data_IF_500677528457
#
_entry.id   IF_500677528457
#
_cell.length_a   1.000
_cell.length_b   1.000
_cell.length_c   1.000
_cell.angle_alpha   90.00
_cell.angle_beta   90.00
_cell.angle_gamma   90.00
#
_symmetry.space_group_name_H-M   'P 1'
#
loop_
_entity.id
_entity.type
_entity.pdbx_description
1 polymer ?
#
# COMPACT_ATOMS: atom_id res chain seq x y z
N UNK A 1 -7.87 -2.29 6.26
CA UNK A 1 -8.12 -0.97 5.91
C UNK A 1 -6.70 -0.24 4.93
N UNK A 2 -5.65 -0.68 5.32
CA UNK A 2 -4.09 0.09 4.22
C UNK A 2 -3.77 -0.61 2.84
N UNK A 3 -4.28 -2.17 2.94
CA UNK A 3 -4.33 -2.62 1.83
C UNK A 3 -5.16 -2.48 0.71
N UNK A 4 -6.58 -2.03 1.54
CA UNK A 4 -7.61 -1.77 0.13
C UNK A 4 -7.32 0.11 -0.05
N UNK A 5 -6.70 0.96 0.69
CA UNK A 5 -6.12 1.75 -0.06
C UNK A 5 -5.55 1.90 -1.58
N UNK A 6 -4.34 0.93 -0.58
CA UNK A 6 -3.68 0.91 -1.67
C UNK A 6 -3.50 -0.39 -3.10
N UNK A 7 -4.70 -1.00 -3.21
CA UNK A 7 -5.44 -2.15 -3.81
C UNK A 7 -6.27 -1.04 -4.89
N UNK A 8 -6.51 0.29 -4.10
CA UNK A 8 -7.65 1.18 -4.80
C UNK A 8 -6.17 1.76 -5.68
N UNK A 9 -5.09 2.33 -4.89
CA UNK A 9 -4.47 3.76 -5.99
C UNK A 9 -3.72 2.93 -7.33
N UNK A 10 -3.77 0.67 -6.96
CA UNK A 10 -3.05 0.45 -8.06
C UNK A 10 -4.19 0.40 -9.16
N UNK A 11 -5.46 0.28 -8.68
CA UNK A 11 -6.99 0.36 -9.77
C UNK A 11 -6.75 1.69 -10.68
N UNK A 12 -6.93 2.73 -9.59
CA UNK A 12 -6.35 3.84 -10.50
C UNK A 12 -5.89 3.93 -11.46
N UNK A 13 -4.16 3.49 -11.28
CA UNK A 13 -3.03 4.17 -11.68
C UNK A 13 -3.25 3.09 -13.45
N UNK A 14 -4.36 1.93 -13.14
CA UNK A 14 -4.35 0.58 -14.40
C UNK A 14 -5.82 0.96 -15.28
N UNK A 15 -6.45 1.98 -14.91
CA UNK A 15 -7.96 2.30 -14.77
C UNK A 15 -9.10 1.62 -14.85
N UNK A 16 -9.17 0.75 -13.36
CA UNK A 16 -10.34 0.00 -13.23
C UNK A 16 -11.28 0.34 -11.81
N UNK A 17 -10.93 2.16 -12.10
CA UNK A 17 -11.86 2.54 -10.70
C UNK A 17 -12.99 1.95 -10.30
N UNK A 18 -14.04 1.38 -11.27
CA UNK A 18 -15.22 0.71 -11.47
C UNK A 18 -14.57 -0.27 -10.50
N UNK A 19 -13.89 -0.67 -9.51
CA UNK A 19 -14.09 -1.85 -8.58
C UNK A 19 -13.01 -1.70 -7.40
N UNK A 20 -13.36 -0.21 -7.17
CA UNK A 20 -12.22 0.10 -6.07
C UNK A 20 -14.05 0.17 -4.78
N UNK A 21 -12.61 0.00 -3.27
CA UNK A 21 -13.59 -0.05 -2.29
C UNK A 21 -13.99 1.34 -1.83
N UNK A 22 -12.82 1.87 -1.77
CA UNK A 22 -12.74 3.12 -0.87
C UNK A 22 -13.35 4.10 -2.20
N UNK A 23 -14.67 4.55 -2.37
CA UNK A 23 -15.38 5.32 -3.46
C UNK A 23 -15.27 6.61 -3.04
N UNK A 24 -15.63 7.01 -1.16
CA UNK A 24 -15.57 8.06 -0.87
C UNK A 24 -14.52 8.73 -0.68
N UNK A 25 -13.46 8.31 -1.01
CA UNK A 25 -12.10 9.05 -0.67
C UNK A 25 -11.16 8.78 -2.07
N UNK A 26 -11.95 8.28 -2.86
CA UNK A 26 -11.07 8.23 -4.66
C UNK A 26 -10.26 8.82 -4.98
N UNK A 27 -11.10 10.32 -4.62
CA UNK A 27 -10.59 11.28 -5.60
C UNK A 27 -9.21 11.66 -4.85
N UNK A 28 -9.17 11.36 -3.34
CA UNK A 28 -7.98 12.16 -2.45
C UNK A 28 -6.89 10.55 -2.27
N UNK A 29 -6.74 9.30 -3.02
CA UNK A 29 -6.85 8.60 -3.40
C UNK A 29 -5.08 8.62 -4.52
N UNK A 30 -6.63 9.16 -5.51
CA UNK A 30 -5.49 9.23 -7.01
C UNK A 30 -4.31 10.60 -6.61
N UNK A 31 -4.87 11.59 -5.92
CA UNK A 31 -3.74 12.83 -5.47
C UNK A 31 -2.98 12.13 -4.90
N UNK A 32 -3.25 11.13 -4.17
CA UNK A 32 -1.92 10.83 -2.54
C UNK A 32 -0.91 9.98 -3.49
N UNK A 33 -1.16 9.15 -4.39
CA UNK A 33 -0.45 8.20 -5.51
C UNK A 33 0.29 8.73 -6.46
N UNK A 34 -0.69 9.56 -7.00
CA UNK A 34 -0.47 10.43 -8.60
C UNK A 34 1.24 10.19 -8.98
N UNK A 35 2.14 10.36 -7.92
CA UNK A 35 3.90 10.31 -8.45
C UNK A 35 4.45 8.55 -8.32
N UNK A 36 3.42 7.78 -7.99
CA UNK A 36 3.79 6.33 -7.50
C UNK A 36 4.08 6.06 -8.63
N UNK A 37 4.84 4.58 -9.16
CA UNK A 37 4.46 3.92 -10.29
C UNK A 37 4.05 2.63 -9.72
N UNK A 38 3.17 2.30 -10.76
CA UNK A 38 2.04 0.93 -10.33
C UNK A 38 2.81 -0.31 -10.05
N UNK A 39 4.37 -0.11 -9.92
CA UNK A 39 5.45 -1.26 -9.49
C UNK A 39 5.48 -1.13 -7.92
N UNK A 40 5.59 0.12 -7.81
CA UNK A 40 6.22 0.30 -6.25
C UNK A 40 5.18 -0.16 -5.72
N UNK A 41 3.63 0.35 -5.53
CA UNK A 41 2.63 -0.06 -5.49
C UNK A 41 1.94 -1.40 -4.94
N UNK A 42 3.01 -2.02 -6.02
CA UNK A 42 2.68 -3.85 -6.34
C UNK A 42 3.24 -3.94 -4.78
N UNK A 43 4.85 -3.76 -4.83
CA UNK A 43 5.54 -4.31 -4.04
C UNK A 43 5.76 -3.80 -2.35
N UNK A 44 4.81 -2.63 -2.22
CA UNK A 44 4.23 -2.21 -1.25
C UNK A 44 3.21 -2.49 -0.26
N UNK A 45 2.20 -3.10 -1.69
CA UNK A 45 0.93 -4.17 -0.98
C UNK A 45 1.72 -5.66 0.12
N UNK A 46 2.83 -6.29 -0.68
CA UNK A 46 3.25 -6.97 -0.74
C UNK A 46 3.64 -7.27 0.80
N UNK A 47 4.82 -5.82 0.94
CA UNK A 47 5.29 -5.53 2.73
C UNK A 47 4.39 -5.60 3.41
N UNK A 48 3.03 -4.90 3.22
CA UNK A 48 2.23 -4.30 4.25
C UNK A 48 1.39 -6.33 4.26
N UNK A 49 0.94 -7.16 3.15
CA UNK A 49 0.37 -8.28 3.36
C UNK A 49 1.39 -9.32 5.04
N UNK A 50 2.33 -9.03 4.17
CA UNK A 50 4.03 -9.69 4.87
C UNK A 50 3.96 -9.56 6.47
N UNK A 51 3.83 -7.83 6.57
CA UNK A 51 3.91 -7.30 8.12
C UNK A 51 2.45 -7.86 8.48
N UNK A 52 1.51 -7.88 8.44
CA UNK A 52 -0.11 -8.52 8.87
C UNK A 52 0.39 -10.12 9.65
N UNK A 53 0.92 -10.79 8.32
CA UNK A 53 1.34 -12.23 8.44
C UNK A 53 1.82 -12.47 9.79
N UNK A 54 3.23 -11.46 9.67
CA UNK A 54 4.02 -11.49 10.61
C UNK A 54 3.26 -11.26 12.21
N UNK A 55 2.37 -10.27 12.15
CA UNK A 55 1.86 -10.11 13.29
C UNK A 55 0.94 -10.74 14.00
N UNK A 56 0.38 -11.73 12.57
CA UNK A 56 -1.03 -12.84 12.89
C UNK A 56 -0.23 -13.99 13.53
N UNK A 57 1.37 -14.37 12.91
CA UNK A 57 2.34 -15.12 13.71
C UNK A 57 3.01 -14.91 14.96
N UNK A 58 2.37 -13.83 15.78
CA UNK A 58 2.95 -13.31 17.51
C UNK A 58 4.21 -12.70 17.49
N UNK A 59 4.49 -12.13 15.88
CA UNK A 59 5.78 -10.94 16.31
C UNK A 59 5.12 -9.38 16.76
N UNK A 60 5.83 -8.98 17.40
CA UNK A 60 6.02 -7.58 18.44
C UNK A 60 5.61 -6.73 17.51
N UNK A 61 4.40 -6.19 17.31
CA UNK A 61 3.03 -4.94 16.35
C UNK A 61 4.00 -3.71 16.24
N UNK A 62 4.94 -3.74 16.68
CA UNK A 62 5.16 -2.09 16.92
C UNK A 62 7.06 -2.48 16.34
N UNK A 63 7.97 -3.23 16.33
CA UNK A 63 8.56 -4.45 15.92
C UNK A 63 8.31 -4.19 14.27
N UNK A 64 7.59 -4.64 13.51
CA UNK A 64 6.60 -5.12 12.46
C UNK A 64 5.98 -3.51 11.81
N UNK A 65 5.51 -2.99 12.61
CA UNK A 65 5.31 -1.62 11.85
C UNK A 65 6.59 -0.92 11.67
N UNK A 66 7.37 -0.95 12.42
CA UNK A 66 8.56 0.22 12.19
C UNK A 66 9.04 -0.43 11.11
N UNK A 67 9.80 -1.39 11.06
CA UNK A 67 10.09 -2.34 10.14
C UNK A 67 9.32 -2.19 8.52
N UNK A 68 7.70 -1.94 8.51
CA UNK A 68 7.13 -2.38 7.45
C UNK A 68 7.41 -0.53 6.78
N UNK A 69 7.06 0.50 7.46
CA UNK A 69 7.30 1.65 7.01
C UNK A 69 8.73 2.21 6.54
N UNK A 70 10.15 1.85 7.52
CA UNK A 70 11.58 1.57 6.76
C UNK A 70 11.48 1.34 5.49
N UNK A 71 11.11 -0.25 5.32
CA UNK A 71 10.89 -0.62 4.22
C UNK A 71 10.38 -0.28 2.77
N UNK A 72 8.66 0.76 3.09
CA UNK A 72 8.35 1.45 2.03
C UNK A 72 8.96 2.38 1.87
N UNK A 73 9.84 2.82 2.86
CA UNK A 73 10.19 4.40 2.69
C UNK A 73 11.23 3.90 1.38
N UNK A 74 11.91 3.00 1.71
CA UNK A 74 13.05 2.48 1.01
C UNK A 74 12.56 2.65 -0.79
N UNK A 75 11.74 1.50 -0.94
CA UNK A 75 10.93 1.19 -2.69
C UNK A 75 10.44 3.09 -3.19
N UNK A 76 10.21 3.73 -2.23
CA UNK A 76 9.78 4.85 -2.80
C UNK A 76 10.77 5.72 -3.49
N UNK A 77 12.22 5.82 -2.71
CA UNK A 77 13.36 6.34 -3.10
C UNK A 77 14.26 5.58 -3.95
N UNK A 78 13.78 4.40 -4.42
CA UNK A 78 14.55 3.73 -5.72
C UNK A 78 13.68 4.43 -6.71
N UNK A 79 14.97 4.25 -8.10
CA UNK A 79 14.39 4.93 -9.30
C UNK A 79 13.95 3.72 -9.76
#
# INVERSE_FOLDING_TARGET
MMLFILRDALLCKEGMTGNAYNIDVLPRIEKCFADWHSAKIKNIIKIVQESYMAIAANASGKVVWEAMLVRMNMILKED
#
